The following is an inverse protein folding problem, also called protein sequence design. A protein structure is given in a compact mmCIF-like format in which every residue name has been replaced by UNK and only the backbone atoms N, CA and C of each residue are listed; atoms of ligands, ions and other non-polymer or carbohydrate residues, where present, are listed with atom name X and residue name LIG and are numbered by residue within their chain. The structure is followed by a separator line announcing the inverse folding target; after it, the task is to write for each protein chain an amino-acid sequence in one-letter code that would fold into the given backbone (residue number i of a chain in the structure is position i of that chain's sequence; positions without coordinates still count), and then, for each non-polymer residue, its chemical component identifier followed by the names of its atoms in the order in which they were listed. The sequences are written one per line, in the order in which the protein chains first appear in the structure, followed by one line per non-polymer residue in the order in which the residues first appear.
data_IF_865908530782
#
_entry.id   IF_865908530782
#
_cell.length_a   1.000
_cell.length_b   1.000
_cell.length_c   1.000
_cell.angle_alpha   90.00
_cell.angle_beta   90.00
_cell.angle_gamma   90.00
#
_symmetry.space_group_name_H-M   'P 1'
#
loop_
_entity.id
_entity.type
_entity.pdbx_description
1 polymer ?
#
# COMPACT_ATOMS: atom_id res chain seq x y z
N UNK A 1 13.90 -29.98 -51.86
CA UNK A 1 12.85 -30.26 -50.24
C UNK A 1 13.70 -29.33 -49.38
N UNK A 2 13.10 -28.03 -48.91
CA UNK A 2 13.68 -27.57 -47.52
C UNK A 2 13.44 -28.48 -46.00
N UNK A 3 14.32 -28.75 -45.37
CA UNK A 3 14.17 -29.24 -44.22
C UNK A 3 13.27 -28.77 -43.61
N UNK A 4 11.89 -29.17 -42.49
CA UNK A 4 11.24 -28.61 -41.70
C UNK A 4 12.18 -27.65 -40.32
N UNK A 5 12.06 -26.29 -40.19
CA UNK A 5 12.52 -25.86 -39.63
C UNK A 5 12.16 -26.10 -38.02
N UNK A 6 13.00 -26.96 -37.33
CA UNK A 6 12.86 -27.19 -36.15
C UNK A 6 12.30 -25.77 -34.63
N UNK A 7 10.75 -25.13 -34.80
CA UNK A 7 11.38 -24.06 -33.89
C UNK A 7 11.15 -25.00 -32.88
N UNK A 8 12.17 -24.67 -31.76
CA UNK A 8 11.63 -25.12 -29.74
C UNK A 8 10.97 -23.65 -29.34
N UNK A 9 9.28 -23.41 -29.00
CA UNK A 9 9.17 -22.42 -28.88
C UNK A 9 8.58 -22.92 -26.80
N UNK A 10 9.25 -21.62 -26.32
CA UNK A 10 8.75 -21.68 -25.00
C UNK A 10 8.05 -20.34 -24.57
N UNK A 11 6.78 -20.88 -24.08
CA UNK A 11 5.57 -20.30 -23.88
C UNK A 11 5.73 -20.05 -22.43
N UNK A 12 5.69 -18.30 -21.96
CA UNK A 12 5.89 -18.12 -20.73
C UNK A 12 4.93 -16.85 -20.20
N UNK A 13 4.63 -16.53 -19.22
CA UNK A 13 4.01 -15.16 -18.55
C UNK A 13 4.55 -13.99 -19.19
N UNK A 14 3.60 -13.27 -20.02
CA UNK A 14 3.81 -11.51 -20.67
C UNK A 14 3.54 -10.99 -19.59
N UNK A 15 5.10 -10.33 -19.35
CA UNK A 15 5.43 -9.31 -18.35
C UNK A 15 5.30 -8.34 -19.20
N UNK A 16 5.47 -6.91 -18.33
CA UNK A 16 5.51 -5.42 -18.83
C UNK A 16 6.66 -4.86 -19.22
N UNK A 17 7.40 -3.94 -19.33
CA UNK A 17 8.56 -3.55 -20.00
C UNK A 17 10.15 -3.57 -18.95
N UNK A 18 11.04 -3.69 -19.97
CA UNK A 18 11.71 -3.78 -18.93
C UNK A 18 12.58 -2.60 -18.19
N UNK A 19 13.57 -2.95 -17.29
CA UNK A 19 13.60 -1.39 -16.53
C UNK A 19 14.70 -1.16 -17.41
N UNK A 20 15.72 -1.54 -18.48
CA UNK A 20 16.35 -0.33 -19.54
C UNK A 20 15.16 0.61 -19.79
N UNK A 21 13.83 -0.04 -20.36
CA UNK A 21 12.97 0.93 -21.07
C UNK A 21 12.62 1.97 -19.88
N UNK A 22 12.06 1.83 -18.88
CA UNK A 22 12.26 2.48 -17.60
C UNK A 22 13.07 3.69 -17.36
N UNK A 23 14.68 3.49 -17.37
CA UNK A 23 15.44 4.23 -17.19
C UNK A 23 15.70 4.95 -18.79
N UNK A 24 15.46 4.52 -19.53
CA UNK A 24 16.52 5.49 -20.80
C UNK A 24 15.10 5.79 -21.98
N UNK A 25 13.90 5.31 -22.13
CA UNK A 25 12.80 5.97 -22.51
C UNK A 25 12.16 6.37 -22.23
N UNK A 26 11.78 6.04 -20.34
CA UNK A 26 10.80 6.41 -19.45
C UNK A 26 10.91 7.89 -18.61
N UNK A 27 12.48 7.77 -18.48
CA UNK A 27 13.36 8.59 -17.53
C UNK A 27 12.51 9.37 -16.48
N UNK A 28 12.70 8.60 -15.53
CA UNK A 28 11.96 9.04 -14.28
C UNK A 28 12.29 10.10 -13.68
N UNK A 29 11.57 10.91 -13.55
CA UNK A 29 12.30 12.28 -12.59
C UNK A 29 13.43 11.82 -11.35
N UNK A 30 14.75 12.64 -12.04
CA UNK A 30 15.54 12.09 -10.75
C UNK A 30 15.84 13.17 -9.33
N UNK A 31 14.44 13.88 -8.76
CA UNK A 31 14.20 14.06 -7.62
C UNK A 31 12.88 14.14 -6.96
N UNK A 32 12.25 12.88 -7.68
CA UNK A 32 10.67 12.40 -7.14
C UNK A 32 11.09 11.50 -5.60
N UNK A 33 10.49 11.62 -4.85
CA UNK A 33 10.15 10.47 -3.01
C UNK A 33 9.53 9.56 -4.23
N UNK A 34 8.44 9.66 -5.15
CA UNK A 34 7.98 8.21 -5.84
C UNK A 34 9.31 7.79 -6.72
N UNK A 35 10.36 8.29 -7.54
CA UNK A 35 11.44 7.80 -8.06
C UNK A 35 12.24 7.29 -7.03
N UNK A 36 12.52 7.37 -5.99
CA UNK A 36 13.43 6.69 -4.92
C UNK A 36 13.01 5.78 -4.14
N UNK A 37 11.83 5.83 -3.72
CA UNK A 37 10.78 4.42 -3.65
C UNK A 37 10.34 3.54 -4.22
N UNK A 38 10.29 3.85 -5.85
CA UNK A 38 10.57 2.79 -6.12
C UNK A 38 11.67 2.30 -6.77
N UNK A 39 12.74 2.94 -6.86
CA UNK A 39 14.22 2.57 -6.85
C UNK A 39 14.25 1.51 -6.14
N UNK A 40 13.86 1.93 -4.80
CA UNK A 40 14.05 1.11 -3.74
C UNK A 40 12.93 -0.23 -3.84
N UNK A 41 11.82 -0.16 -3.89
CA UNK A 41 11.31 -1.51 -4.43
C UNK A 41 12.00 -2.12 -5.47
N UNK A 42 12.43 -1.66 -6.68
CA UNK A 42 12.78 -2.56 -7.60
C UNK A 42 14.57 -3.16 -7.34
N UNK A 43 14.99 -2.48 -6.44
CA UNK A 43 15.95 -3.45 -5.20
C UNK A 43 15.93 -4.40 -4.36
N UNK A 44 14.96 -4.41 -3.94
CA UNK A 44 14.23 -5.25 -3.12
C UNK A 44 13.74 -6.53 -4.04
N UNK A 45 12.94 -6.50 -4.96
CA UNK A 45 12.80 -7.24 -5.39
C UNK A 45 13.78 -8.08 -6.59
N UNK A 46 14.89 -6.96 -6.86
CA UNK A 46 15.70 -7.89 -7.19
C UNK A 46 16.73 -8.77 -6.26
N UNK A 47 17.08 -8.31 -5.21
CA UNK A 47 17.34 -8.89 -4.20
C UNK A 47 17.11 -10.21 -3.74
N UNK A 48 15.53 -10.00 -3.31
CA UNK A 48 14.62 -11.93 -3.31
C UNK A 48 15.02 -12.35 -4.83
N UNK A 49 14.92 -11.63 -5.83
CA UNK A 49 14.81 -12.82 -7.03
C UNK A 49 16.37 -13.22 -7.30
N UNK A 50 17.59 -12.83 -6.55
CA UNK A 50 18.83 -13.56 -6.44
C UNK A 50 19.07 -14.78 -5.42
N UNK A 51 18.44 -14.10 -4.27
CA UNK A 51 18.28 -15.25 -3.29
C UNK A 51 17.27 -16.51 -3.77
N UNK A 52 16.22 -16.47 -4.64
CA UNK A 52 15.85 -17.06 -5.41
C UNK A 52 16.81 -18.04 -6.01
N UNK A 53 17.54 -17.73 -6.92
CA UNK A 53 18.69 -18.09 -7.43
C UNK A 53 19.47 -19.01 -7.17
N UNK A 54 20.09 -18.14 -5.59
CA UNK A 54 21.24 -18.46 -5.33
C UNK A 54 21.25 -19.81 -4.21
N UNK A 55 19.89 -19.77 -3.76
CA UNK A 55 19.20 -21.30 -2.58
C UNK A 55 19.27 -22.27 -3.57
N UNK A 56 18.56 -21.95 -4.95
CA UNK A 56 18.92 -23.07 -5.99
C UNK A 56 20.22 -23.42 -6.59
N UNK A 57 21.16 -22.98 -6.58
CA UNK A 57 22.59 -22.93 -7.05
C UNK A 57 22.44 -22.92 -8.30
N UNK A 58 21.70 -21.77 -8.77
CA UNK A 58 21.70 -21.09 -9.68
C UNK A 58 22.77 -19.88 -9.96
N UNK A 59 23.68 -20.01 -11.03
CA UNK A 59 23.99 -18.69 -11.58
C UNK A 59 23.22 -17.85 -13.19
N UNK A 60 22.64 -16.72 -13.32
CA UNK A 60 22.22 -15.70 -13.88
C UNK A 60 23.25 -15.68 -15.07
N UNK A 61 24.30 -15.14 -14.85
CA UNK A 61 25.66 -15.00 -15.53
C UNK A 61 25.46 -14.06 -16.73
N UNK A 62 24.24 -13.35 -17.00
CA UNK A 62 23.96 -12.13 -17.90
C UNK A 62 22.76 -11.38 -17.44
N UNK A 63 23.11 -10.94 -16.30
CA UNK A 63 22.24 -10.04 -15.46
C UNK A 63 22.34 -8.82 -15.86
N UNK A 64 21.46 -8.22 -15.86
CA UNK A 64 21.63 -6.39 -16.94
C UNK A 64 20.23 -5.71 -16.97
N UNK A 65 19.85 -4.76 -16.90
CA UNK A 65 18.31 -4.05 -17.44
C UNK A 65 17.60 -4.32 -18.47
N UNK A 66 17.89 -4.97 -19.32
CA UNK A 66 17.28 -5.85 -20.26
C UNK A 66 16.29 -6.61 -20.10
N UNK A 67 16.82 -7.38 -19.11
CA UNK A 67 16.71 -9.02 -18.56
C UNK A 67 15.79 -9.26 -16.67
N UNK A 68 15.87 -7.69 -16.69
CA UNK A 68 15.04 -7.60 -15.97
C UNK A 68 13.59 -6.32 -15.78
N UNK A 69 12.43 -7.57 -15.62
CA UNK A 69 11.24 -7.30 -16.04
C UNK A 69 10.31 -6.71 -14.97
N UNK A 70 9.43 -5.54 -15.62
CA UNK A 70 8.07 -5.32 -14.37
C UNK A 70 7.01 -6.19 -14.77
N UNK A 71 6.42 -6.80 -13.64
CA UNK A 71 5.10 -7.90 -13.89
C UNK A 71 4.06 -7.23 -14.54
N UNK A 72 3.25 -6.05 -14.37
CA UNK A 72 2.35 -5.43 -14.75
C UNK A 72 2.58 -4.72 -15.80
N UNK A 73 1.51 -4.28 -16.91
CA UNK A 73 1.67 -3.47 -18.20
C UNK A 73 2.41 -2.11 -16.92
N UNK A 74 3.17 -1.70 -18.48
CA UNK A 74 4.08 -0.48 -18.38
C UNK A 74 5.34 -1.00 -17.20
N UNK A 75 5.10 -0.12 -15.87
CA UNK A 75 6.34 -0.21 -15.16
C UNK A 75 6.08 -0.75 -13.42
N UNK A 76 5.01 -1.58 -13.14
CA UNK A 76 4.42 -2.23 -11.68
C UNK A 76 5.04 -3.20 -11.70
N UNK A 77 5.24 -3.08 -10.13
CA UNK A 77 5.89 -4.32 -9.27
C UNK A 77 4.91 -4.93 -9.20
N UNK A 78 5.14 -6.22 -8.53
CA UNK A 78 7.21 -6.81 -8.70
C UNK A 78 8.11 -6.45 -10.18
N UNK A 79 9.24 -6.14 -10.22
CA UNK A 79 10.17 -6.93 -10.85
C UNK A 79 10.36 -8.40 -10.87
N UNK A 80 10.70 -8.87 -11.99
CA UNK A 80 11.33 -10.00 -12.29
C UNK A 80 12.58 -10.31 -13.06
N UNK A 81 13.24 -11.67 -12.75
CA UNK A 81 14.43 -11.49 -13.60
C UNK A 81 13.97 -12.93 -14.59
N UNK A 82 14.24 -12.44 -15.85
CA UNK A 82 14.27 -13.24 -16.95
C UNK A 82 15.65 -13.59 -17.92
N UNK A 83 15.27 -14.04 -18.93
CA UNK A 83 16.54 -14.56 -19.91
C UNK A 83 17.54 -15.44 -19.42
N UNK A 84 17.19 -16.38 -18.43
CA UNK A 84 17.96 -17.56 -18.21
C UNK A 84 18.96 -18.30 -19.39
N UNK A 85 18.83 -17.84 -20.92
CA UNK A 85 20.10 -18.12 -21.94
C UNK A 85 21.63 -19.27 -21.68
N UNK A 86 21.58 -18.11 -20.36
CA UNK A 86 23.30 -17.95 -20.31
C UNK A 86 23.50 -19.12 -18.38
N UNK A 87 22.03 -19.06 -18.15
CA UNK A 87 22.04 -19.97 -16.77
C UNK A 87 22.62 -21.09 -16.18
N UNK A 88 23.23 -20.92 -15.07
CA UNK A 88 24.10 -22.62 -14.96
C UNK A 88 23.83 -23.07 -13.68
N UNK A 89 23.67 -24.03 -13.39
CA UNK A 89 23.91 -24.66 -12.30
C UNK A 89 25.28 -24.48 -11.64
N UNK A 90 25.32 -24.70 -10.47
CA UNK A 90 27.12 -24.65 -9.67
C UNK A 90 27.21 -26.17 -9.31
N UNK A 91 28.01 -26.76 -10.29
CA UNK A 91 28.34 -28.26 -9.98
C UNK A 91 29.69 -28.16 -9.40
N UNK A 92 29.48 -29.12 -8.28
CA UNK A 92 31.16 -29.25 -7.77
C UNK A 92 32.27 -29.07 -8.14
N UNK A 93 32.34 -30.18 -9.51
CA UNK A 93 33.60 -29.84 -10.34
C UNK A 93 34.22 -29.02 -11.23
N UNK A 94 33.36 -27.84 -11.61
CA UNK A 94 33.43 -27.13 -12.50
C UNK A 94 34.49 -25.76 -12.46
N UNK A 95 35.80 -26.88 -12.59
CA UNK A 95 36.80 -25.98 -13.37
C UNK A 95 36.82 -25.11 -14.41
N UNK A 96 35.66 -25.66 -15.15
CA UNK A 96 36.00 -25.51 -16.41
C UNK A 96 35.69 -24.09 -17.24
N UNK A 97 36.80 -23.76 -17.56
CA UNK A 97 37.00 -22.76 -18.85
C UNK A 97 36.57 -22.60 -20.07
N UNK A 98 35.37 -22.03 -20.27
CA UNK A 98 35.17 -22.05 -21.87
C UNK A 98 34.18 -20.78 -22.02
N UNK A 99 34.19 -20.46 -23.41
CA UNK A 99 33.59 -19.21 -24.18
C UNK A 99 33.58 -18.42 -24.62
N UNK A 100 34.30 -17.29 -24.34
CA UNK A 100 34.47 -15.71 -24.61
C UNK A 100 33.19 -15.85 -26.05
N UNK A 101 32.42 -15.08 -25.56
CA UNK A 101 31.37 -14.13 -26.31
C UNK A 101 30.13 -13.78 -26.26
N UNK A 102 29.01 -12.78 -26.53
CA UNK A 102 27.85 -12.54 -26.33
C UNK A 102 27.51 -12.36 -25.04
N UNK A 103 26.97 -11.04 -25.55
CA UNK A 103 26.20 -10.17 -24.07
C UNK A 103 26.85 -8.95 -24.24
N UNK A 104 25.90 -7.64 -23.45
CA UNK A 104 26.41 -6.69 -23.58
C UNK A 104 27.40 -6.58 -22.59
N UNK A 105 28.95 -6.22 -22.61
CA UNK A 105 29.91 -5.96 -21.77
C UNK A 105 29.71 -5.51 -20.66
N UNK A 106 28.94 -4.10 -20.27
CA UNK A 106 28.98 -3.20 -19.83
C UNK A 106 28.74 -3.93 -18.42
N UNK A 107 27.84 -4.82 -18.22
CA UNK A 107 27.48 -5.25 -16.72
C UNK A 107 28.17 -6.87 -16.39
N UNK A 108 28.88 -7.23 -16.68
CA UNK A 108 29.88 -8.48 -17.33
C UNK A 108 31.17 -8.32 -15.85
N UNK A 109 30.74 -9.15 -14.88
CA UNK A 109 32.30 -9.30 -14.08
C UNK A 109 33.61 -9.34 -14.88
N UNK A 110 34.57 -8.45 -14.33
CA UNK A 110 35.64 -8.75 -15.07
C UNK A 110 36.19 -10.20 -15.44
N UNK A 111 36.32 -11.16 -13.74
CA UNK A 111 36.66 -12.76 -13.65
C UNK A 111 35.63 -13.63 -14.79
N UNK A 112 34.52 -13.08 -15.27
CA UNK A 112 33.78 -13.78 -16.11
C UNK A 112 34.43 -14.03 -17.59
N UNK A 113 35.33 -13.06 -17.81
CA UNK A 113 35.82 -12.67 -19.26
C UNK A 113 37.15 -13.96 -19.01
N UNK A 114 37.78 -14.55 -17.77
CA UNK A 114 38.50 -15.72 -17.89
C UNK A 114 37.98 -16.27 -17.66
N UNK A 115 36.00 -16.82 -17.96
CA UNK A 115 35.87 -18.24 -17.92
C UNK A 115 35.53 -18.45 -16.15
N UNK A 116 35.84 -18.17 -15.12
CA UNK A 116 35.19 -17.95 -14.33
C UNK A 116 34.05 -17.24 -13.65
N UNK A 117 33.30 -18.14 -13.10
CA UNK A 117 31.72 -17.65 -12.67
C UNK A 117 31.27 -18.59 -11.27
N UNK A 118 31.24 -17.15 -10.22
CA UNK A 118 30.56 -17.75 -9.45
C UNK A 118 29.27 -16.71 -8.94
N UNK A 119 29.00 -16.98 -7.56
CA UNK A 119 27.63 -16.25 -7.26
C UNK A 119 27.86 -14.67 -7.20
N UNK A 120 29.53 -14.09 -6.81
CA UNK A 120 29.97 -12.90 -6.70
C UNK A 120 29.59 -12.31 -8.52
N UNK A 121 29.45 -12.83 -9.63
CA UNK A 121 29.59 -12.59 -10.86
C UNK A 121 28.24 -11.78 -10.94
N UNK A 122 27.01 -12.55 -10.17
CA UNK A 122 25.89 -11.67 -10.11
C UNK A 122 25.89 -10.62 -9.53
N UNK A 123 26.15 -10.65 -8.43
CA UNK A 123 26.52 -9.54 -7.45
C UNK A 123 27.45 -8.57 -7.70
N UNK A 124 28.28 -8.67 -8.75
CA UNK A 124 28.80 -7.53 -9.71
C UNK A 124 27.91 -6.87 -10.78
N UNK A 125 27.31 -7.95 -11.68
CA UNK A 125 26.10 -7.37 -12.22
C UNK A 125 24.73 -6.25 -11.58
N UNK A 126 24.44 -6.73 -10.64
CA UNK A 126 23.63 -6.25 -9.63
C UNK A 126 24.15 -4.92 -9.40
N UNK A 127 25.00 -4.70 -8.86
CA UNK A 127 26.10 -3.86 -8.18
C UNK A 127 26.10 -2.22 -9.46
N UNK A 128 26.18 -2.64 -10.53
CA UNK A 128 26.20 -1.50 -11.12
C UNK A 128 24.71 -1.71 -12.06
N UNK A 129 23.86 -2.64 -11.82
CA UNK A 129 22.33 -2.07 -12.24
C UNK A 129 22.04 -1.16 -11.24
N UNK A 130 22.12 -1.20 -9.92
CA UNK A 130 21.53 -0.83 -8.72
C UNK A 130 22.18 0.98 -9.02
N UNK A 131 23.24 1.01 -9.62
CA UNK A 131 24.21 2.67 -9.54
C UNK A 131 23.36 2.97 -10.75
N UNK A 132 23.26 2.33 -11.83
CA UNK A 132 22.57 3.00 -12.89
C UNK A 132 21.24 3.05 -12.69
N UNK A 133 20.76 2.57 -11.58
CA UNK A 133 18.70 2.57 -11.30
C UNK A 133 18.86 4.06 -10.22
N UNK A 134 20.02 3.80 -9.45
CA UNK A 134 20.00 5.21 -8.64
C UNK A 134 20.38 6.70 -8.45
N UNK A 135 21.47 6.14 -9.36
CA UNK A 135 22.21 7.52 -10.13
C UNK A 135 21.20 8.49 -11.78
N UNK A 136 20.64 7.15 -12.08
CA UNK A 136 19.70 7.20 -13.68
C UNK A 136 20.63 7.22 -14.87
N UNK A 137 22.13 6.93 -14.35
CA UNK A 137 22.41 6.91 -15.36
C UNK A 137 22.21 6.20 -16.75
N UNK A 138 22.24 7.12 -18.01
CA UNK A 138 22.22 7.02 -18.77
C UNK A 138 23.46 5.90 -19.72
N UNK A 139 23.50 4.67 -19.35
CA UNK A 139 24.57 3.80 -19.36
C UNK A 139 25.43 3.42 -21.04
N UNK A 140 24.20 3.02 -21.94
CA UNK A 140 24.70 3.76 -23.40
C UNK A 140 25.46 4.47 -23.93
N UNK A 141 25.36 5.81 -23.33
CA UNK A 141 25.98 7.33 -23.42
C UNK A 141 27.34 6.83 -22.53
N UNK A 142 27.28 6.57 -21.07
CA UNK A 142 28.59 7.20 -19.83
C UNK A 142 29.11 5.79 -19.68
N UNK A 143 28.99 4.52 -20.72
CA UNK A 143 29.69 3.40 -20.24
C UNK A 143 31.31 3.72 -19.27
N UNK A 144 31.68 4.73 -19.91
CA UNK A 144 32.93 5.08 -19.23
C UNK A 144 33.08 5.55 -17.35
N UNK A 145 31.63 5.38 -17.22
CA UNK A 145 31.64 5.55 -15.71
C UNK A 145 31.46 4.18 -14.83
N UNK A 146 31.40 3.42 -15.67
CA UNK A 146 31.46 2.01 -14.93
C UNK A 146 32.52 1.98 -14.93
N UNK A 147 33.26 1.94 -16.03
CA UNK A 147 35.14 1.89 -16.25
C UNK A 147 35.96 2.49 -14.67
N UNK A 148 35.20 3.69 -14.86
CA UNK A 148 36.33 4.47 -13.96
C UNK A 148 35.77 4.13 -12.21
N UNK A 149 34.54 3.33 -12.33
CA UNK A 149 34.41 2.54 -10.71
C UNK A 149 35.14 1.64 -10.79
N UNK A 150 35.54 0.64 -11.70
CA UNK A 150 35.85 -0.87 -11.39
C UNK A 150 36.82 -0.51 -11.87
N UNK A 151 37.78 -0.19 -12.37
CA UNK A 151 38.93 -0.19 -12.95
C UNK A 151 39.80 0.85 -12.20
N UNK A 152 39.34 2.65 -12.36
CA UNK A 152 40.28 3.23 -11.21
C UNK A 152 40.09 3.65 -10.29
N UNK A 153 39.04 2.83 -9.87
CA UNK A 153 38.82 2.82 -8.24
C UNK A 153 37.93 3.97 -7.64
N UNK A 154 37.37 4.36 -8.48
CA UNK A 154 36.90 5.86 -7.94
C UNK A 154 35.53 6.06 -7.50
N UNK A 155 35.51 5.61 -5.93
CA UNK A 155 34.09 5.47 -5.74
C UNK A 155 33.53 6.42 -5.26
N UNK A 156 33.87 7.72 -5.68
CA UNK A 156 33.95 9.46 -5.65
C UNK A 156 32.52 9.52 -6.44
N UNK A 157 32.19 8.73 -7.50
CA UNK A 157 31.19 8.56 -8.32
C UNK A 157 29.85 7.95 -8.08
N UNK A 158 30.01 7.70 -6.76
CA UNK A 158 28.96 7.22 -5.98
C UNK A 158 28.45 7.83 -5.16
N UNK A 159 27.47 9.27 -5.37
CA UNK A 159 26.64 9.70 -4.50
C UNK A 159 25.75 9.08 -3.70
N UNK A 160 25.58 9.63 -2.54
CA UNK A 160 24.18 8.86 -1.55
C UNK A 160 22.88 9.45 -2.00
N UNK A 161 22.19 8.24 -2.12
CA UNK A 161 21.26 8.33 -2.43
C UNK A 161 19.74 9.11 -0.84
N UNK A 162 18.82 9.80 -1.86
CA UNK A 162 18.48 10.76 -1.17
C UNK A 162 17.64 9.52 0.73
N UNK A 163 17.10 8.38 -0.24
CA UNK A 163 16.22 7.95 0.72
C UNK A 163 16.85 6.56 1.81
N UNK A 164 17.68 6.14 1.07
CA UNK A 164 18.70 4.75 1.48
C UNK A 164 20.05 5.59 1.99
N UNK A 165 20.66 6.42 1.84
CA UNK A 165 21.91 7.11 2.08
C UNK A 165 23.31 6.47 1.93
N UNK A 166 24.06 6.30 3.28
CA UNK A 166 25.52 5.75 2.52
C UNK A 166 25.63 4.31 2.63
N UNK A 167 24.46 3.77 2.87
CA UNK A 167 24.47 2.38 2.84
C UNK A 167 24.48 1.46 1.49
N UNK A 168 23.68 2.51 0.60
CA UNK A 168 23.25 2.13 -0.73
C UNK A 168 24.95 2.15 -1.70
N UNK A 169 25.44 3.65 -1.22
CA UNK A 169 27.12 3.28 -1.71
C UNK A 169 27.53 2.52 -1.18
N UNK A 170 28.03 1.35 -0.30
CA UNK A 170 28.42 0.80 0.20
C UNK A 170 28.06 -0.41 -0.21
N UNK A 171 26.84 -0.82 -0.53
CA UNK A 171 26.58 -1.94 -1.53
C UNK A 171 27.18 -1.84 -2.81
N UNK A 172 27.13 -0.46 -3.47
CA UNK A 172 27.64 -0.49 -5.06
C UNK A 172 28.75 -0.51 -5.09
N UNK A 173 29.63 -0.19 -3.98
CA UNK A 173 31.20 -0.16 -4.40
C UNK A 173 31.60 -1.59 -3.76
N UNK A 174 31.05 -2.25 -2.81
CA UNK A 174 31.49 -3.72 -2.43
C UNK A 174 31.41 -4.63 -3.44
N UNK A 175 29.89 -4.70 -3.96
CA UNK A 175 29.46 -5.34 -5.31
C UNK A 175 30.57 -5.00 -6.84
N UNK A 176 31.15 -3.98 -6.71
CA UNK A 176 31.83 -3.78 -8.06
C UNK A 176 33.02 -3.56 -7.82
N UNK A 177 33.59 -4.01 -6.63
CA UNK A 177 34.86 -4.85 -6.50
C UNK A 177 35.73 -5.14 -7.77
N UNK A 178 36.66 -4.77 -8.56
CA UNK A 178 37.34 -5.93 -9.37
C UNK A 178 37.59 -7.30 -9.18
N UNK A 179 38.23 -7.27 -7.69
CA UNK A 179 38.48 -8.91 -7.61
C UNK A 179 37.49 -9.37 -6.86
N UNK A 180 36.89 -10.60 -7.24
CA UNK A 180 35.73 -11.11 -6.51
C UNK A 180 35.66 -11.17 -4.48
N UNK A 181 37.07 -11.70 -4.42
CA UNK A 181 37.31 -12.03 -2.70
C UNK A 181 36.41 -10.60 -1.61
N UNK A 182 36.59 -9.80 -2.84
CA UNK A 182 36.67 -8.14 -2.08
C UNK A 182 35.61 -7.54 -2.01
N UNK A 183 34.30 -8.62 -2.60
CA UNK A 183 32.69 -8.65 -2.99
C UNK A 183 32.47 -8.98 -1.23
N UNK A 184 30.66 -8.50 -1.70
CA UNK A 184 30.03 -9.44 -0.60
C UNK A 184 30.00 -10.89 -0.96
N UNK A 185 29.95 -11.92 -0.09
CA UNK A 185 29.89 -13.19 -0.17
C UNK A 185 28.99 -14.23 -0.41
N UNK A 186 27.34 -13.61 -0.19
CA UNK A 186 26.77 -13.77 -1.10
C UNK A 186 25.42 -12.41 -0.49
N UNK A 187 24.43 -13.05 -1.38
CA UNK A 187 23.21 -11.57 -1.47
C UNK A 187 22.34 -11.41 -0.28
N UNK A 188 22.66 -12.44 1.04
CA UNK A 188 22.04 -12.32 2.11
C UNK A 188 22.78 -11.12 2.85
N UNK A 189 23.75 -10.58 2.85
CA UNK A 189 24.45 -10.04 3.36
C UNK A 189 23.88 -8.21 2.98
N UNK A 190 23.92 -8.15 1.70
CA UNK A 190 22.80 -7.53 0.91
C UNK A 190 21.53 -6.56 1.37
N UNK A 191 21.08 -8.14 0.86
CA UNK A 191 19.59 -8.03 2.30
C UNK A 191 19.21 -7.59 3.44
N UNK A 192 20.44 -8.10 4.59
CA UNK A 192 20.45 -7.15 6.01
C UNK A 192 20.66 -6.03 5.90
N UNK A 193 21.33 -5.24 5.03
CA UNK A 193 21.82 -3.80 4.64
C UNK A 193 20.60 -2.95 4.51
N UNK A 194 19.79 -3.85 3.42
CA UNK A 194 18.48 -3.20 3.17
C UNK A 194 17.24 -3.38 3.62
N UNK A 195 17.32 -4.07 4.77
CA UNK A 195 15.84 -4.36 6.00
C UNK A 195 16.05 -3.18 6.87
N UNK A 196 16.62 -2.33 7.25
CA UNK A 196 16.17 -0.83 7.97
C UNK A 196 15.28 0.10 7.40
N UNK A 197 14.65 0.54 7.94
CA UNK A 197 13.24 1.47 7.47
C UNK A 197 14.19 3.01 7.37
N UNK A 198 13.52 2.95 5.57
CA UNK A 198 13.94 4.55 4.97
C UNK A 198 13.91 5.47 6.20
N UNK A 199 15.13 6.80 6.04
CA UNK A 199 15.01 7.73 7.16
C UNK A 199 13.09 8.37 6.52
N UNK A 200 12.92 8.65 7.97
CA UNK A 200 11.85 10.20 7.83
C UNK A 200 11.76 11.08 7.93
N UNK A 201 10.82 12.07 7.39
CA UNK A 201 10.81 13.60 6.89
C UNK A 201 10.78 14.24 5.97
N UNK A 202 9.75 13.67 4.97
CA UNK A 202 9.23 14.49 3.67
C UNK A 202 7.71 14.49 3.76
N UNK A 203 7.33 15.71 4.18
CA UNK A 203 5.62 16.05 3.13
C UNK A 203 5.25 14.76 1.59
N UNK A 204 4.90 13.99 1.22
CA UNK A 204 5.01 13.13 0.24
C UNK A 204 4.05 13.48 -0.20
N UNK A 205 3.66 14.19 -2.00
CA UNK A 205 2.48 13.76 -2.79
C UNK A 205 2.26 13.05 -3.40
N UNK A 206 1.78 12.50 -3.56
CA UNK A 206 1.16 10.89 -4.16
C UNK A 206 -0.03 11.76 -5.55
N UNK A 207 -0.04 11.44 -6.49
CA UNK A 207 -0.31 11.81 -8.00
C UNK A 207 -1.10 10.70 -8.81
N UNK A 208 -0.49 9.39 -8.10
CA UNK A 208 -1.41 8.38 -8.99
C UNK A 208 -1.94 6.98 -8.36
N UNK A 209 -2.32 6.48 -8.63
CA UNK A 209 -2.70 4.92 -7.72
C UNK A 209 -1.49 4.26 -7.08
N UNK A 210 -0.30 4.15 -7.97
CA UNK A 210 0.87 3.62 -8.27
C UNK A 210 1.54 4.37 -6.95
N UNK A 211 1.72 5.44 -7.14
CA UNK A 211 2.48 6.53 -5.89
C UNK A 211 1.79 6.06 -4.43
N UNK A 212 0.46 6.50 -4.72
CA UNK A 212 -0.02 6.14 -3.36
C UNK A 212 0.36 4.99 -2.90
N UNK A 213 -0.01 3.98 -3.70
CA UNK A 213 0.56 2.35 -2.68
C UNK A 213 1.95 2.41 -2.46
N UNK A 214 3.03 2.98 -3.20
CA UNK A 214 4.29 3.10 -2.67
C UNK A 214 4.51 3.22 -1.86
N UNK A 215 4.13 4.80 -1.91
CA UNK A 215 4.23 5.66 -0.56
C UNK A 215 3.57 5.35 1.04
N UNK A 216 2.67 4.53 0.65
CA UNK A 216 1.75 3.79 2.05
C UNK A 216 2.74 2.70 2.16
N UNK A 217 3.44 1.49 1.64
CA UNK A 217 4.22 0.82 1.65
C UNK A 217 5.59 1.03 2.38
N UNK A 218 5.89 2.43 1.85
CA UNK A 218 7.53 2.67 2.30
C UNK A 218 7.61 4.06 3.16
N UNK A 219 6.27 3.93 3.49
CA UNK A 219 6.37 5.69 4.55
C UNK A 219 7.04 5.39 5.86
N UNK A 220 7.65 5.90 6.32
CA UNK A 220 7.97 6.11 7.89
C UNK A 220 7.16 6.50 8.91
N UNK A 221 7.16 6.17 10.29
CA UNK A 221 6.36 6.86 11.03
C UNK A 221 6.41 8.49 11.18
N UNK A 222 5.71 8.78 11.18
CA UNK A 222 5.89 10.49 11.36
C UNK A 222 5.53 10.97 9.82
N UNK A 223 5.14 10.12 8.65
CA UNK A 223 5.31 10.11 7.15
C UNK A 223 4.12 10.90 7.29
N UNK A 224 3.58 11.88 5.79
CA UNK A 224 2.64 12.71 5.56
C UNK A 224 2.72 12.61 4.36
N UNK A 225 1.66 11.76 3.70
CA UNK A 225 1.10 11.80 2.04
C UNK A 225 -0.06 12.15 1.62
N UNK A 226 0.57 13.71 1.09
CA UNK A 226 -0.05 14.45 0.69
C UNK A 226 -1.30 13.64 -0.89
N UNK A 227 -2.59 13.53 -1.19
CA UNK A 227 -3.08 13.40 -2.57
C UNK A 227 -3.53 14.50 -3.45
N UNK A 228 -3.59 14.47 -4.11
CA UNK A 228 -3.36 15.14 -5.96
C UNK A 228 -4.95 15.58 -5.56
N UNK A 229 -5.72 16.34 -6.29
CA UNK A 229 -7.03 16.19 -6.38
C UNK A 229 -7.37 15.14 -7.81
N UNK A 230 -7.08 13.93 -7.72
CA UNK A 230 -7.55 12.52 -8.61
C UNK A 230 -7.86 11.67 -8.53
N UNK A 231 -8.35 11.02 -8.79
CA UNK A 231 -9.04 9.32 -8.48
C UNK A 231 -8.10 8.50 -8.69
N UNK A 232 -7.66 7.80 -7.06
CA UNK A 232 -7.08 6.53 -7.23
C UNK A 232 -7.54 5.57 -7.04
N UNK A 233 -7.26 4.33 -8.11
CA UNK A 233 -7.80 3.24 -7.94
C UNK A 233 -6.66 2.32 -7.67
N UNK A 234 -7.12 1.81 -6.03
CA UNK A 234 -6.21 0.88 -5.48
C UNK A 234 -6.60 0.65 -4.08
N UNK A 235 -5.90 -0.33 -3.34
CA UNK A 235 -5.93 -0.28 -1.80
C UNK A 235 -5.14 0.13 -0.89
N UNK A 236 -5.61 0.62 0.09
CA UNK A 236 -4.75 1.18 1.21
C UNK A 236 -3.92 0.62 2.06
N UNK A 237 -3.07 -0.12 2.76
CA UNK A 237 -3.09 -1.27 3.50
C UNK A 237 -2.04 -0.33 4.48
N UNK A 238 -2.20 0.25 5.63
CA UNK A 238 -1.31 1.07 6.62
C UNK A 238 -1.24 -0.50 7.30
N UNK A 239 -0.04 -0.21 7.90
CA UNK A 239 0.77 -1.77 8.81
C UNK A 239 1.88 -0.39 9.56
N UNK A 240 2.45 0.70 9.61
CA UNK A 240 3.53 1.11 10.01
C UNK A 240 2.59 2.13 10.97
N UNK A 241 3.00 2.45 12.02
CA UNK A 241 2.47 3.44 12.84
C UNK A 241 2.70 4.92 12.58
N UNK A 242 1.74 6.02 12.89
CA UNK A 242 1.86 7.44 12.87
C UNK A 242 1.97 7.59 11.50
N UNK A 243 1.33 7.26 10.21
CA UNK A 243 1.23 7.76 9.09
C UNK A 243 0.10 8.67 9.17
N UNK A 244 0.24 9.53 8.49
CA UNK A 244 -0.99 10.67 7.79
C UNK A 244 -0.80 10.57 6.46
N UNK A 245 -2.39 10.14 5.82
CA UNK A 245 -2.88 10.91 4.59
C UNK A 245 -4.09 11.50 4.38
N UNK A 246 -3.51 12.52 3.50
CA UNK A 246 -4.73 13.79 3.92
C UNK A 246 -4.55 13.92 2.18
N UNK A 247 -6.00 14.13 1.53
CA UNK A 247 -6.53 14.90 0.32
C UNK A 247 -6.27 16.18 0.04
N UNK A 248 -6.04 17.28 -0.85
CA UNK A 248 -5.96 18.37 -0.98
C UNK A 248 -7.27 19.17 -1.13
N UNK A 249 -8.31 18.11 -1.08
CA UNK A 249 -9.38 19.08 -1.28
C UNK A 249 -10.95 17.97 -1.89
N UNK A 250 -12.10 18.82 -2.41
CA UNK A 250 -13.18 17.83 -2.65
C UNK A 250 -13.17 16.95 -3.75
N UNK A 251 -11.78 17.11 -4.74
CA UNK A 251 -11.87 16.74 -5.92
C UNK A 251 -11.08 14.81 -5.79
N UNK A 252 -10.08 14.98 -4.47
CA UNK A 252 -9.21 13.84 -4.03
C UNK A 252 -9.97 12.33 -3.62
N UNK A 253 -10.11 11.61 -4.61
CA UNK A 253 -11.37 10.63 -5.16
C UNK A 253 -10.08 9.16 -4.32
N UNK A 254 -10.46 8.44 -3.17
CA UNK A 254 -10.43 6.73 -3.56
C UNK A 254 -11.37 5.98 -3.91
N UNK A 255 -10.92 5.40 -5.11
CA UNK A 255 -12.20 4.22 -6.02
C UNK A 255 -11.63 3.25 -5.42
N UNK A 256 -12.12 2.69 -4.54
CA UNK A 256 -11.92 0.97 -3.92
C UNK A 256 -12.57 -0.08 -5.30
N UNK A 257 -13.23 0.62 -6.54
CA UNK A 257 -13.75 -0.21 -7.43
C UNK A 257 -14.68 -1.58 -6.82
N UNK A 258 -14.21 -2.82 -6.95
CA UNK A 258 -14.82 -4.10 -6.48
C UNK A 258 -14.01 -4.63 -5.82
N UNK A 259 -12.78 -4.44 -5.75
CA UNK A 259 -11.70 -5.43 -5.36
C UNK A 259 -11.21 -4.40 -4.21
N UNK A 260 -10.56 -3.63 -4.17
CA UNK A 260 -10.17 -2.80 -3.39
C UNK A 260 -10.54 -2.23 -1.80
N UNK A 261 -9.77 -2.21 -1.12
CA UNK A 261 -9.82 -2.09 0.40
C UNK A 261 -8.86 -0.77 1.17
N UNK A 262 -9.77 -0.56 1.91
CA UNK A 262 -8.85 0.64 3.10
C UNK A 262 -8.52 -0.36 4.68
N UNK A 263 -7.36 -0.73 4.54
CA UNK A 263 -7.36 -1.65 6.25
C UNK A 263 -5.50 -0.61 6.85
N UNK A 264 -6.39 -0.47 8.31
CA UNK A 264 -5.38 0.10 9.09
C UNK A 264 -4.89 -0.83 10.04
N UNK A 265 -4.42 -1.24 10.09
CA UNK A 265 -3.77 -2.23 11.20
C UNK A 265 -2.52 -1.89 11.87
N UNK A 266 -2.31 -0.95 12.30
CA UNK A 266 -1.45 0.16 12.59
C UNK A 266 -1.80 1.30 13.59
N UNK A 267 -1.44 1.80 14.49
CA UNK A 267 -1.44 2.90 15.56
C UNK A 267 -1.31 4.33 14.84
N UNK A 268 -2.23 5.06 15.56
CA UNK A 268 -2.06 6.73 15.49
C UNK A 268 -2.03 7.15 14.44
N UNK A 269 -2.40 6.80 13.31
CA UNK A 269 -2.68 6.44 11.60
C UNK A 269 -3.91 7.98 11.92
N UNK A 270 -3.38 8.77 10.61
CA UNK A 270 -5.01 9.56 10.08
C UNK A 270 -4.90 9.49 8.95
N UNK A 271 -6.07 9.18 8.37
CA UNK A 271 -6.83 9.71 7.51
C UNK A 271 -7.89 10.55 7.09
N UNK A 272 -7.64 11.50 5.76
CA UNK A 272 -8.43 12.52 5.70
C UNK A 272 -9.27 13.46 4.92
N UNK A 273 -9.75 14.33 4.40
CA UNK A 273 -10.25 15.39 3.55
C UNK A 273 -10.45 14.36 1.88
N UNK A 274 -10.81 13.40 2.04
CA UNK A 274 -11.39 12.75 0.64
C UNK A 274 -12.62 12.06 0.84
N UNK A 275 -12.71 11.82 -0.65
CA UNK A 275 -14.02 11.00 -1.48
C UNK A 275 -13.66 9.64 -1.36
N UNK A 276 -14.85 8.39 -0.91
CA UNK A 276 -14.12 7.35 -0.80
C UNK A 276 -15.31 6.93 -1.79
N UNK A 277 -15.04 6.05 -3.20
CA UNK A 277 -16.08 5.23 -3.77
C UNK A 277 -15.86 3.88 -3.65
N UNK A 278 -16.84 3.14 -4.20
CA UNK A 278 -17.30 1.88 -3.81
C UNK A 278 -18.43 1.17 -4.62
N UNK A 279 -17.99 -0.23 -5.39
CA UNK A 279 -18.94 -0.36 -6.54
C UNK A 279 -19.32 -2.04 -6.13
N UNK A 280 -20.56 -2.01 -6.19
CA UNK A 280 -20.71 -4.00 -5.75
C UNK A 280 -20.52 -4.17 -6.97
N UNK A 281 -20.10 -5.95 -6.08
CA UNK A 281 -20.63 -7.14 -6.35
C UNK A 281 -21.11 -8.24 -5.78
N UNK A 282 -20.37 -8.17 -4.64
CA UNK A 282 -21.01 -9.31 -3.53
C UNK A 282 -20.93 -8.84 -2.31
N UNK A 283 -21.76 -9.17 -1.35
CA UNK A 283 -22.11 -8.58 -0.23
C UNK A 283 -20.79 -9.09 1.22
N UNK A 284 -19.77 -9.47 1.11
CA UNK A 284 -18.70 -10.71 1.85
C UNK A 284 -17.26 -9.85 2.46
N UNK A 285 -17.28 -8.27 1.84
CA UNK A 285 -16.00 -8.31 2.35
C UNK A 285 -15.69 -6.53 3.01
N UNK A 286 -15.72 -6.44 3.76
CA UNK A 286 -15.21 -5.28 4.37
C UNK A 286 -14.85 -4.25 3.96
N UNK A 287 -14.66 -2.65 3.17
CA UNK A 287 -14.29 -2.18 2.60
C UNK A 287 -13.59 -1.49 3.10
N UNK A 288 -13.53 -0.46 4.35
CA UNK A 288 -12.76 0.31 4.99
C UNK A 288 -12.38 -0.58 6.79
N UNK A 289 -11.05 -1.19 6.96
CA UNK A 289 -11.03 -1.45 8.13
C UNK A 289 -9.80 -0.79 9.16
N UNK A 290 -9.92 -0.32 10.17
CA UNK A 290 -9.92 0.46 11.41
C UNK A 290 -9.41 0.15 12.59
N UNK A 291 -8.33 -1.38 12.02
CA UNK A 291 -7.69 -1.78 13.80
C UNK A 291 -6.73 -0.73 14.00
N UNK A 292 -5.46 -1.45 15.23
CA UNK A 292 -5.26 -0.97 16.20
C UNK A 292 -5.60 0.55 16.76
N UNK A 293 -4.88 1.58 17.31
CA UNK A 293 -5.21 2.38 18.50
C UNK A 293 -5.03 3.88 18.31
N UNK A 294 -5.76 4.57 18.40
CA UNK A 294 -5.54 6.16 18.30
C UNK A 294 -5.60 6.84 16.91
N UNK A 295 -6.25 5.86 15.99
CA UNK A 295 -6.48 6.53 14.44
C UNK A 295 -7.48 7.49 14.14
N UNK A 296 -7.57 7.83 13.42
CA UNK A 296 -8.21 9.18 13.11
C UNK A 296 -8.60 9.22 11.74
N UNK A 297 -9.91 9.13 11.47
CA UNK A 297 -10.98 9.13 10.09
C UNK A 297 -11.70 10.26 10.20
N UNK A 298 -10.96 11.14 9.56
CA UNK A 298 -11.99 12.49 9.43
C UNK A 298 -12.43 13.42 7.98
N UNK A 299 -13.53 13.64 7.62
CA UNK A 299 -13.25 14.84 6.55
C UNK A 299 -13.51 13.87 5.52
N UNK A 300 -14.14 12.65 5.16
CA UNK A 300 -14.74 11.43 4.24
C UNK A 300 -15.69 11.75 3.95
N UNK A 301 -16.06 11.60 2.83
CA UNK A 301 -17.36 11.53 1.97
C UNK A 301 -17.32 10.28 1.40
N UNK A 302 -18.25 9.14 1.58
CA UNK A 302 -18.70 8.12 1.10
C UNK A 302 -19.56 7.96 0.04
N UNK A 303 -19.47 7.36 -1.01
CA UNK A 303 -20.47 7.30 -2.13
C UNK A 303 -20.77 5.54 -2.47
N UNK A 304 -22.08 5.45 -1.77
CA UNK A 304 -22.44 3.37 -2.22
C UNK A 304 -24.04 3.16 -2.85
N UNK A 305 -23.66 2.06 -3.90
CA UNK A 305 -25.47 1.73 -3.85
C UNK A 305 -25.76 0.98 -3.07
N UNK A 306 -25.19 0.23 -2.37
CA UNK A 306 -25.65 -0.89 -1.10
C UNK A 306 -24.06 -1.15 -0.32
N UNK A 307 -23.93 -1.04 0.72
CA UNK A 307 -22.88 -1.38 1.87
C UNK A 307 -23.17 -1.99 3.49
N UNK A 308 -22.26 -2.85 4.22
CA UNK A 308 -22.11 -2.45 5.37
C UNK A 308 -20.74 -2.55 5.61
N UNK A 309 -20.39 -1.08 5.81
CA UNK A 309 -18.57 -0.75 6.88
C UNK A 309 -18.58 -0.92 8.41
N UNK A 310 -18.09 -2.71 8.71
CA UNK A 310 -18.13 -2.47 9.81
C UNK A 310 -16.19 -1.93 9.62
N UNK A 311 -15.93 -0.90 10.22
CA UNK A 311 -14.96 -0.31 10.76
C UNK A 311 -14.87 -1.31 12.20
N UNK A 312 -14.24 -2.40 12.15
CA UNK A 312 -13.52 -3.25 13.35
C UNK A 312 -12.48 -2.51 14.24
N UNK A 313 -13.12 -1.66 15.27
CA UNK A 313 -12.65 -0.68 15.54
C UNK A 313 -11.48 -1.55 16.67
N UNK A 314 -10.47 -1.14 17.37
CA UNK A 314 -9.85 -1.47 18.49
C UNK A 314 -9.36 -0.42 19.10
N UNK A 315 -8.64 0.14 20.00
CA UNK A 315 -9.30 1.00 21.32
C UNK A 315 -8.57 2.88 20.93
N UNK A 316 -9.51 3.32 21.37
CA UNK A 316 -9.58 4.90 21.30
C UNK A 316 -9.21 5.37 20.22
N UNK A 317 -9.49 5.18 19.17
CA UNK A 317 -9.92 5.32 17.59
C UNK A 317 -11.24 6.78 17.45
N UNK A 318 -11.12 7.66 16.48
CA UNK A 318 -11.91 8.43 16.05
C UNK A 318 -12.17 8.72 14.90
N UNK A 319 -13.85 9.06 14.61
CA UNK A 319 -14.23 8.78 13.47
C UNK A 319 -15.17 9.88 13.10
N UNK A 320 -14.35 10.72 12.49
CA UNK A 320 -15.35 12.79 13.03
C UNK A 320 -15.63 13.00 11.29
N UNK A 321 -16.78 14.01 10.90
CA UNK A 321 -17.15 14.71 9.99
C UNK A 321 -17.14 13.83 8.67
N UNK A 322 -18.05 12.34 8.46
CA UNK A 322 -18.50 11.94 7.76
C UNK A 322 -19.76 11.72 7.01
N UNK A 323 -19.28 11.85 5.92
CA UNK A 323 -20.79 12.14 4.94
C UNK A 323 -21.11 11.33 4.16
N UNK A 324 -22.38 10.93 4.45
CA UNK A 324 -22.94 9.35 3.40
C UNK A 324 -23.78 9.87 2.63
N UNK A 325 -23.85 9.44 1.12
CA UNK A 325 -24.54 10.27 0.26
C UNK A 325 -25.73 9.43 -0.35
N UNK A 326 -25.08 8.02 -0.84
CA UNK A 326 -25.81 7.47 -1.30
C UNK A 326 -26.09 5.40 -1.15
N UNK A 327 -26.87 4.80 -0.46
CA UNK A 327 -26.94 2.87 -0.41
C UNK A 327 -27.20 3.26 0.90
N UNK A 328 -27.15 1.67 1.58
CA UNK A 328 -26.92 1.35 3.07
C UNK A 328 -25.79 1.58 3.25
N UNK A 329 -25.57 1.93 4.40
CA UNK A 329 -24.04 2.11 4.63
C UNK A 329 -24.78 2.08 6.51
N UNK A 330 -24.26 0.39 6.77
CA UNK A 330 -23.80 -0.11 8.86
C UNK A 330 -22.33 0.18 9.20
N UNK A 331 -22.64 1.24 10.28
CA UNK A 331 -20.61 1.39 10.30
C UNK A 331 -21.30 0.44 11.63
N UNK A 332 -20.02 -0.44 11.87
CA UNK A 332 -19.91 -1.14 13.06
C UNK A 332 -18.80 -0.51 13.87
N UNK A 333 -19.33 -0.56 15.12
CA UNK A 333 -17.66 -0.36 15.89
C UNK A 333 -17.71 -1.67 16.91
N UNK A 334 -16.25 -2.10 16.86
CA UNK A 334 -15.63 -2.67 18.66
C UNK A 334 -15.22 -2.02 19.25
N UNK A 335 -14.49 -2.80 20.19
CA UNK A 335 -13.21 -2.24 21.02
C UNK A 335 -13.73 -1.24 22.03
N UNK A 336 -12.55 -0.40 22.53
CA UNK A 336 -13.05 0.24 23.99
C UNK A 336 -12.84 1.76 23.69
N UNK A 337 -13.03 2.64 23.92
CA UNK A 337 -12.74 4.29 24.22
C UNK A 337 -12.90 4.93 23.20
N UNK A 338 -13.96 4.44 22.05
CA UNK A 338 -13.88 5.03 20.44
C UNK A 338 -14.71 6.38 20.94
N UNK A 339 -14.99 7.33 19.40
CA UNK A 339 -15.53 8.45 19.09
C UNK A 339 -16.09 8.23 18.00
N UNK A 340 -17.27 8.32 17.71
CA UNK A 340 -17.93 8.78 16.67
C UNK A 340 -18.73 10.04 16.55
N UNK A 341 -18.18 11.34 15.61
CA UNK A 341 -18.76 12.48 15.87
C UNK A 341 -19.38 13.04 14.37
N UNK A 342 -20.19 13.71 14.28
CA UNK A 342 -21.08 14.84 13.55
C UNK A 342 -20.60 13.83 11.63
N UNK A 343 -21.33 12.20 12.36
CA UNK A 343 -21.57 11.81 11.23
C UNK A 343 -23.13 12.05 10.51
N UNK A 344 -23.71 12.21 9.15
CA UNK A 344 -24.86 13.02 8.46
C UNK A 344 -25.03 11.82 7.32
N UNK A 345 -26.18 11.45 6.80
CA UNK A 345 -26.58 11.39 5.87
C UNK A 345 -26.44 12.48 4.78
N UNK A 346 -26.38 12.69 3.57
CA UNK A 346 -27.01 13.92 2.84
C UNK A 346 -27.45 13.32 1.10
N UNK A 347 -28.64 13.31 0.58
CA UNK A 347 -28.88 13.50 -0.56
C UNK A 347 -28.08 14.21 -1.45
N UNK A 348 -27.24 14.05 -2.22
CA UNK A 348 -26.69 14.81 -3.21
C UNK A 348 -27.05 14.23 -4.91
N UNK A 349 -27.58 15.55 -5.40
CA UNK A 349 -28.08 15.57 -6.28
C UNK A 349 -27.31 15.21 -7.63
N UNK A 350 -27.11 14.10 -7.61
CA UNK A 350 -25.96 13.64 -8.56
C UNK A 350 -26.90 12.96 -10.32
N UNK A 351 -26.34 13.26 -11.30
CA UNK A 351 -27.14 12.70 -12.24
C UNK A 351 -27.57 11.53 -12.09
N UNK A 352 -28.26 10.82 -12.74
CA UNK A 352 -29.24 9.69 -12.71
C UNK A 352 -27.73 9.00 -13.39
N UNK A 353 -28.15 7.52 -12.83
CA UNK A 353 -26.87 6.57 -13.18
C UNK A 353 -27.53 5.66 -14.34
N UNK A 354 -27.30 5.78 -15.93
CA UNK A 354 -27.80 5.06 -16.85
C UNK A 354 -27.77 3.74 -17.04
N UNK A 355 -27.19 3.24 -15.69
CA UNK A 355 -27.63 1.73 -15.46
C UNK A 355 -28.76 0.97 -14.72
N UNK A 356 -29.01 2.39 -13.75
CA UNK A 356 -30.29 1.89 -12.62
C UNK A 356 -31.77 1.59 -13.27
N UNK A 357 -32.80 0.43 -13.18
CA UNK A 357 -33.46 0.08 -12.84
C UNK A 357 -34.61 0.98 -12.04
N UNK A 358 -35.67 1.46 -12.13
CA UNK A 358 -36.66 2.04 -11.24
C UNK A 358 -36.99 0.93 -10.08
N UNK A 359 -35.97 0.68 -8.79
CA UNK A 359 -36.49 0.72 -7.33
C UNK A 359 -36.47 1.28 -6.76
N UNK A 360 -36.86 2.36 -5.91
CA UNK A 360 -36.45 3.46 -4.58
C UNK A 360 -35.83 2.38 -3.48
N UNK A 361 -34.40 2.57 -4.03
CA UNK A 361 -33.14 2.32 -2.73
C UNK A 361 -33.59 2.38 -1.47
N UNK A 362 -34.07 1.85 -0.36
CA UNK A 362 -33.87 2.20 0.45
C UNK A 362 -32.14 2.43 0.91
N UNK A 363 -31.97 4.19 1.31
CA UNK A 363 -30.89 4.35 1.97
C UNK A 363 -31.59 4.65 3.26
N UNK A 364 -30.23 4.17 3.86
CA UNK A 364 -30.22 3.49 5.46
C UNK A 364 -28.64 4.03 6.11
N UNK A 365 -28.31 4.67 7.13
CA UNK A 365 -26.87 5.14 8.04
C UNK A 365 -27.33 3.79 9.44
N UNK A 366 -27.13 2.94 9.50
CA UNK A 366 -27.11 1.94 10.27
C UNK A 366 -26.15 2.12 11.55
N UNK A 367 -25.92 1.98 13.06
CA UNK A 367 -24.82 1.90 13.41
C UNK A 367 -24.81 1.18 14.67
N UNK A 368 -23.74 0.02 14.12
CA UNK A 368 -23.85 -1.13 15.27
C UNK A 368 -22.60 -0.89 16.51
N UNK A 369 -22.85 -0.97 17.71
CA UNK A 369 -21.65 -0.60 18.52
C UNK A 369 -21.64 -1.97 19.69
N UNK A 370 -20.45 -1.73 19.60
CA UNK A 370 -20.19 -3.48 20.22
C UNK A 370 -18.84 -3.20 20.87
N UNK A 371 -19.36 -3.09 22.30
CA UNK A 371 -17.74 -3.28 23.19
C UNK A 371 -18.19 -2.35 24.60
N UNK A 372 -16.93 -0.99 24.98
CA UNK A 372 -17.22 -0.51 26.08
C UNK A 372 -16.83 1.04 26.07
N UNK A 373 -17.32 2.07 26.64
CA UNK A 373 -16.90 3.06 26.32
C UNK A 373 -17.14 3.88 25.13
N UNK A 374 -17.76 3.99 25.03
CA UNK A 374 -18.28 5.07 23.48
C UNK A 374 -18.34 6.19 24.16
N UNK A 375 -18.19 7.02 23.09
CA UNK A 375 -18.68 8.55 22.79
C UNK A 375 -19.19 9.22 21.23
N UNK A 376 -20.77 8.65 21.45
CA UNK A 376 -21.94 9.15 19.80
C UNK A 376 -22.19 10.11 19.88
N UNK A 377 -21.46 11.31 19.04
CA UNK A 377 -22.12 12.98 19.00
C UNK A 377 -22.81 13.52 17.67
N UNK A 378 -23.69 14.23 17.90
CA UNK A 378 -24.48 15.29 16.41
C UNK A 378 -24.62 14.06 15.32
N UNK A 379 -25.48 12.68 15.55
CA UNK A 379 -25.47 12.09 14.75
C UNK A 379 -26.67 12.07 13.53
N UNK A 380 -26.66 11.81 12.64
CA UNK A 380 -28.46 11.83 11.99
C UNK A 380 -28.00 10.41 10.95
N UNK A 381 -28.93 9.26 11.38
CA UNK A 381 -29.04 8.08 11.34
C UNK A 381 -30.33 7.07 11.07
N UNK A 382 -30.50 6.25 10.65
CA UNK A 382 -31.32 5.64 10.38
C UNK A 382 -32.36 4.96 12.02
N UNK A 383 -30.91 4.08 12.16
CA UNK A 383 -31.30 2.94 13.46
C UNK A 383 -29.79 3.25 13.68
N UNK A 384 -29.63 2.77 15.48
CA UNK A 384 -28.92 2.67 16.02
C UNK A 384 -28.97 1.62 17.27
N UNK A 385 -27.85 0.72 16.86
CA UNK A 385 -27.72 -0.84 17.76
C UNK A 385 -26.68 -0.59 19.01
N UNK A 386 -26.93 -1.02 20.29
CA UNK A 386 -25.68 -0.78 21.13
C UNK A 386 -25.65 -1.88 22.10
N UNK A 387 -24.38 -2.54 21.62
CA UNK A 387 -24.67 -3.88 22.74
C UNK A 387 -23.28 -3.83 23.60
N UNK A 388 -23.14 -3.28 24.30
CA UNK A 388 -21.87 -2.81 25.03
C UNK A 388 -22.39 -1.94 26.20
N UNK A 389 -20.90 -1.77 27.20
CA UNK A 389 -20.99 -0.82 28.25
C UNK A 389 -21.11 0.64 28.23
N UNK A 390 -21.02 1.65 28.98
CA UNK A 390 -20.81 2.98 29.15
C UNK A 390 -20.55 3.46 28.07
N UNK A 391 -21.69 3.12 27.17
CA UNK A 391 -22.17 4.29 26.19
C UNK A 391 -22.58 5.29 26.39
N UNK A 392 -21.94 6.65 25.64
CA UNK A 392 -23.00 7.78 25.81
C UNK A 392 -22.96 8.51 24.25
N UNK A 393 -24.63 8.64 24.37
CA UNK A 393 -25.31 9.21 23.27
C UNK A 393 -25.20 11.06 23.29
N UNK A 394 -25.07 11.86 22.63
CA UNK A 394 -25.27 13.02 22.85
C UNK A 394 -25.96 13.51 21.08
N UNK A 395 -26.87 13.99 21.13
CA UNK A 395 -27.34 14.68 20.10
C UNK A 395 -27.67 13.73 18.84
N UNK A 396 -28.00 12.81 19.05
CA UNK A 396 -28.15 11.53 18.11
C UNK A 396 -29.86 11.79 17.24
N UNK A 397 -29.98 11.90 16.47
CA UNK A 397 -31.03 11.74 15.62
C UNK A 397 -31.28 10.78 14.66
N UNK A 398 -32.41 9.81 15.01
CA UNK A 398 -32.46 8.65 14.48
C UNK A 398 -34.36 8.66 13.89
N UNK A 399 -33.92 8.28 12.65
CA UNK A 399 -35.52 7.95 11.93
C UNK A 399 -36.52 6.54 12.03
N UNK A 400 -35.71 6.03 12.55
CA UNK A 400 -36.32 4.64 13.07
C UNK A 400 -36.42 4.44 14.53
N UNK A 401 -35.49 3.38 14.94
CA UNK A 401 -35.16 3.24 16.68
C UNK A 401 -33.74 3.31 17.11
N UNK A 402 -33.32 3.72 18.61
CA UNK A 402 -32.55 3.48 19.50
C UNK A 402 -32.75 2.05 19.90
N UNK A 403 -31.75 1.23 19.50
CA UNK A 403 -31.85 -0.35 19.94
C UNK A 403 -30.51 -0.43 20.75
N UNK A 404 -30.95 -0.51 22.56
CA UNK A 404 -30.16 -1.10 23.54
C UNK A 404 -30.08 -2.52 23.53
N UNK A 405 -29.43 -3.25 23.07
CA UNK A 405 -29.44 -5.06 23.33
C UNK A 405 -29.06 -5.43 24.74
N UNK A 406 -29.11 -6.23 25.15
CA UNK A 406 -28.68 -7.22 26.47
C UNK A 406 -28.63 -6.16 27.74
N UNK A 407 -28.26 -6.78 29.09
CA UNK A 407 -28.22 -6.16 30.23
C UNK A 407 -27.24 -5.33 30.45
N UNK A 408 -26.92 -4.25 29.54
CA UNK A 408 -25.97 -3.32 29.67
C UNK A 408 -25.80 -1.98 30.70
N UNK A 409 -24.65 -2.11 30.94
CA UNK A 409 -24.43 -0.39 32.30
C UNK A 409 -24.26 0.46 31.69
N UNK A 410 -24.36 1.84 32.35
CA UNK A 410 -23.44 3.11 32.05
C UNK A 410 -24.74 4.00 30.79
N UNK A 411 -25.24 3.55 30.42
CA UNK A 411 -25.97 3.67 29.22
C UNK A 411 -26.14 5.48 28.86
N UNK A 412 -25.64 6.29 29.03
CA UNK A 412 -26.47 7.56 28.67
C UNK A 412 -26.83 8.03 27.61
N UNK A 413 -27.90 9.26 27.36
CA UNK A 413 -28.56 9.41 26.39
C UNK A 413 -28.80 10.91 26.88
N UNK A 414 -28.08 11.67 25.69
CA UNK A 414 -28.64 13.25 26.12
C UNK A 414 -28.56 13.67 24.64
N UNK A 415 -30.07 14.94 24.96
CA UNK A 415 -30.52 15.74 23.63
C UNK A 415 -30.44 14.36 22.08
N UNK A 416 -31.51 13.30 22.26
CA UNK A 416 -31.29 12.32 21.48
C UNK A 416 -33.20 12.05 21.08
N UNK A 417 -33.09 12.00 19.32
CA UNK A 417 -34.21 12.00 18.99
C UNK A 417 -34.49 10.75 18.13
N UNK A 418 -36.02 9.74 18.37
CA UNK A 418 -36.16 8.77 17.55
C UNK A 418 -37.25 8.40 17.59
N UNK A 419 -37.81 7.68 16.31
CA UNK A 419 -39.14 6.97 16.51
C UNK A 419 -39.49 5.81 17.00
N UNK A 420 -38.22 5.11 17.60
CA UNK A 420 -38.42 3.88 18.57
C UNK A 420 -37.13 3.98 19.75
N UNK A 421 -37.59 3.87 21.10
CA UNK A 421 -36.38 3.43 21.62
C UNK A 421 -37.22 1.81 22.08
N UNK A 422 -35.91 0.58 22.19
CA UNK A 422 -35.97 -0.33 22.64
C UNK A 422 -34.73 -0.63 23.32
N UNK A 423 -35.13 -0.79 24.67
CA UNK A 423 -34.22 -0.87 25.86
C UNK A 423 -34.53 -2.40 26.51
N UNK A 424 -33.31 -2.95 27.32
CA UNK A 424 -32.83 -4.06 28.32
C UNK A 424 -32.21 -3.25 29.48
N UNK A 425 -31.47 -2.11 28.93
CA UNK A 425 -30.53 -1.81 30.42
C UNK A 425 -31.12 -0.82 30.94
N UNK A 426 -30.43 -0.57 32.64
CA UNK A 426 -30.66 0.62 32.76
C UNK A 426 -30.10 2.34 32.12
N UNK A 427 -30.96 3.07 32.05
CA UNK A 427 -30.24 4.33 31.00
C UNK A 427 -30.20 5.43 31.80
N UNK A 428 -29.81 6.34 31.96
CA UNK A 428 -29.56 8.00 31.77
C UNK A 428 -29.91 9.18 30.40
N UNK A 429 -31.67 9.46 30.95
CA UNK A 429 -32.04 10.40 29.68
C UNK A 429 -32.23 11.61 30.22
N UNK A 430 -31.52 12.59 29.12
CA UNK A 430 -31.29 13.70 29.64
C UNK A 430 -31.96 14.51 28.01
N UNK A 431 -32.99 15.70 28.21
CA UNK A 431 -33.67 15.97 27.42
C UNK A 431 -34.27 15.32 25.97
N UNK A 432 -34.63 14.03 26.19
CA UNK A 432 -34.35 13.16 24.93
C UNK A 432 -36.21 13.09 24.64
N UNK A 433 -36.30 12.72 22.90
CA UNK A 433 -37.61 12.88 22.81
C UNK A 433 -37.85 11.36 21.66
N UNK A 434 -39.09 10.88 22.43
CA UNK A 434 -38.58 9.06 21.83
C UNK A 434 -40.71 8.93 21.28
N UNK A 435 -40.80 8.47 19.89
CA UNK A 435 -42.02 7.95 19.89
C UNK A 435 -43.12 7.32 20.44
N UNK A 436 -42.62 5.76 20.45
CA UNK A 436 -42.35 4.56 20.89
C UNK A 436 -41.98 4.04 22.09
N UNK A 437 -41.75 3.54 22.58
CA UNK A 437 -40.86 3.20 23.99
C UNK A 437 -41.33 1.24 24.66
N UNK A 438 -40.68 0.87 23.98
CA UNK A 438 -40.88 -0.66 24.50
C UNK A 438 -40.15 -1.45 25.05
N UNK A 439 -40.53 -1.49 26.59
CA UNK A 439 -40.47 -1.65 28.07
C UNK A 439 -39.01 -1.57 28.71
N UNK A 440 -39.40 -1.37 29.90
CA UNK A 440 -38.74 -1.18 31.77
C UNK A 440 -37.58 0.45 31.16
N UNK A 441 -37.71 1.92 31.26
CA UNK A 441 -37.10 2.64 31.71
C UNK A 441 -37.19 2.52 32.91
N UNK A 442 -36.44 2.16 33.94
CA UNK A 442 -35.79 2.50 35.07
C UNK A 442 -35.31 3.66 34.99
N UNK A 443 -35.92 4.65 35.98
CA UNK A 443 -34.96 5.86 35.52
C UNK A 443 -34.30 5.68 37.17
N UNK A 444 -33.13 6.53 36.94
CA UNK A 444 -32.49 7.18 38.03
C UNK A 444 -32.43 8.78 37.51
#
# INVERSE_FOLDING_TARGET
MGSPMDWTCIQMELCGRSLKHWLHVFQPPMNSFYTQVKQAAIMTDLVEGLKFLHDNKVIHRDLKPDNVMFTTFEYGLPIKIGDFGLARWILPEDGSTFTSSVGTQVYRAPEVSDGKYSYQADLFSFGLIIWELTALIQADKNANLFDKLVNDGNETLVEEHPLLGDKLRKIIISCTKRDPINRFESVYEIAEILVEPMKPAQEIVAQTSEELCLCVQYASPGSTIQLQEVTYSCSIYLRTDNITIVGRGSKTVIDLGHSNSINVESNSCTLSNMKVIFRQKDDTFHRIKLCGSNNRFSDIVAFSAYYYPLPDISYYNQIENQVVTEGLVRIVFSGTNNTISDVRYATLGLPANPYQNSSSFLTELSILVLGLHYKIENIKCNEIKISGDHAVLTKVQSTDAIIITEENKGIILSQCEAKGLQNMSRITIDQCEFGSVSKSIKHT
#
